data_IF_919214779416
#
_entry.id   IF_919214779416
#
_cell.length_a   1.000
_cell.length_b   1.000
_cell.length_c   1.000
_cell.angle_alpha   90.00
_cell.angle_beta   90.00
_cell.angle_gamma   90.00
#
_symmetry.space_group_name_H-M   'P 1'
#
loop_
_entity.id
_entity.type
_entity.pdbx_description
1 polymer ?
#
# COMPACT_ATOMS: atom_id res chain seq x y z
N UNK A 1 14.94 -17.29 -16.52
CA UNK A 1 14.72 -15.95 -17.00
C UNK A 1 13.35 -15.75 -17.37
N UNK A 2 12.60 -14.77 -16.91
CA UNK A 2 12.07 -14.69 -17.51
C UNK A 2 11.50 -12.84 -16.34
N UNK A 3 11.72 -11.79 -17.01
CA UNK A 3 12.18 -10.37 -16.72
C UNK A 3 11.05 -10.18 -15.89
N UNK A 4 11.36 -9.84 -14.33
CA UNK A 4 10.15 -8.86 -13.57
C UNK A 4 9.98 -7.52 -14.49
N UNK A 5 9.10 -6.98 -14.96
CA UNK A 5 8.97 -5.78 -15.42
C UNK A 5 8.73 -5.04 -14.07
N UNK A 6 9.50 -3.55 -14.15
CA UNK A 6 9.71 -3.05 -12.67
C UNK A 6 9.40 -0.94 -13.71
N UNK A 7 8.60 -0.82 -12.76
CA UNK A 7 8.51 0.83 -12.88
C UNK A 7 9.19 1.29 -12.19
N UNK A 8 9.86 2.50 -12.14
CA UNK A 8 10.74 3.08 -11.35
C UNK A 8 11.02 4.77 -11.67
N UNK A 9 10.67 5.13 -10.17
CA UNK A 9 10.51 6.70 -10.48
C UNK A 9 9.93 7.36 -11.21
N UNK A 10 8.35 6.75 -11.13
CA UNK A 10 6.73 7.26 -11.76
C UNK A 10 6.45 8.43 -10.97
N UNK A 11 5.19 9.14 -11.87
CA UNK A 11 4.75 9.71 -11.01
C UNK A 11 3.35 9.57 -12.19
N UNK A 12 2.06 9.57 -11.88
CA UNK A 12 1.02 9.11 -12.61
C UNK A 12 -0.51 9.97 -11.66
N UNK A 13 -0.84 10.64 -12.83
CA UNK A 13 -2.03 11.07 -12.51
C UNK A 13 -3.29 10.36 -13.48
N UNK A 14 -4.59 10.10 -13.09
CA UNK A 14 -5.48 9.42 -13.18
C UNK A 14 -6.67 10.00 -12.95
N UNK A 15 -7.62 10.40 -14.05
CA UNK A 15 -8.61 11.51 -14.05
C UNK A 15 -9.66 10.22 -14.26
N UNK A 16 -9.23 9.25 -14.76
CA UNK A 16 -10.46 8.26 -15.85
C UNK A 16 -11.16 7.12 -14.49
N UNK A 17 -12.21 6.37 -14.64
CA UNK A 17 -13.20 6.09 -14.30
C UNK A 17 -12.56 4.62 -14.27
N UNK A 18 -11.20 4.48 -14.25
CA UNK A 18 -10.36 2.35 -14.73
C UNK A 18 -9.50 2.43 -13.61
N UNK A 19 -8.58 1.80 -13.80
CA UNK A 19 -7.55 1.30 -12.72
C UNK A 19 -6.56 2.64 -13.04
N UNK A 20 -6.08 3.36 -12.07
CA UNK A 20 -4.85 4.20 -12.23
C UNK A 20 -3.24 4.05 -12.73
N UNK A 21 -3.30 2.15 -12.28
CA UNK A 21 -2.67 1.64 -13.24
C UNK A 21 -2.69 0.18 -13.26
N UNK A 22 -2.84 -0.29 -15.06
CA UNK A 22 -3.08 -1.94 -14.62
C UNK A 22 -1.88 -2.39 -14.96
N UNK A 23 -1.55 -3.57 -14.55
CA UNK A 23 -0.36 -4.51 -14.87
C UNK A 23 -1.08 -5.65 -15.21
N UNK A 24 -1.54 -5.72 -16.29
CA UNK A 24 -2.64 -6.93 -16.81
C UNK A 24 -1.35 -7.88 -17.38
N UNK A 25 -2.06 -9.49 -17.78
CA UNK A 25 -1.41 -9.92 -18.30
C UNK A 25 0.25 -10.75 -18.11
N UNK A 26 0.87 -10.33 -17.31
CA UNK A 26 1.98 -10.75 -16.90
C UNK A 26 2.35 -11.72 -15.47
N UNK A 27 2.10 -13.33 -16.28
CA UNK A 27 2.74 -14.47 -15.11
C UNK A 27 3.99 -14.36 -14.68
N UNK A 28 5.01 -13.06 -14.78
CA UNK A 28 6.24 -13.59 -13.90
C UNK A 28 6.25 -12.34 -13.12
N UNK A 29 5.34 -11.67 -12.94
CA UNK A 29 4.92 -10.59 -11.90
C UNK A 29 5.74 -9.28 -11.75
N UNK A 30 5.33 -7.82 -11.36
CA UNK A 30 5.55 -6.75 -11.39
C UNK A 30 6.15 -6.46 -10.33
N UNK A 31 7.25 -5.65 -10.52
CA UNK A 31 7.34 -4.07 -9.51
C UNK A 31 6.83 -2.84 -9.52
N UNK A 32 7.01 -2.30 -8.77
CA UNK A 32 6.79 -0.56 -8.73
C UNK A 32 7.56 0.00 -7.54
N UNK A 33 8.47 1.07 -7.67
CA UNK A 33 9.70 1.81 -6.69
C UNK A 33 9.67 3.12 -7.02
N UNK A 34 9.10 3.83 -5.89
CA UNK A 34 9.52 5.24 -5.99
C UNK A 34 8.69 5.85 -6.87
N UNK A 35 7.40 5.47 -6.63
CA UNK A 35 6.39 6.13 -7.31
C UNK A 35 5.34 6.93 -6.69
N UNK A 36 4.72 7.88 -7.61
CA UNK A 36 3.66 8.54 -6.85
C UNK A 36 2.50 8.39 -8.05
N UNK A 37 1.35 7.75 -7.28
CA UNK A 37 0.43 7.71 -7.45
C UNK A 37 -0.89 8.47 -7.06
N UNK A 38 -1.57 8.92 -8.18
CA UNK A 38 -2.44 10.23 -7.74
C UNK A 38 -3.84 9.75 -8.59
N UNK A 39 -4.92 9.41 -7.79
CA UNK A 39 -6.52 9.05 -8.11
C UNK A 39 -7.13 10.08 -7.45
N UNK A 40 -7.47 11.07 -8.07
CA UNK A 40 -8.34 12.01 -7.27
C UNK A 40 -9.54 12.11 -7.32
N UNK A 41 -10.88 11.49 -8.25
CA UNK A 41 -11.74 11.53 -8.80
C UNK A 41 -12.41 10.27 -8.51
N UNK A 42 -13.01 9.43 -7.32
CA UNK A 42 -14.34 9.30 -7.33
C UNK A 42 -13.98 7.82 -7.92
N UNK A 43 -13.16 7.14 -7.58
CA UNK A 43 -12.31 5.48 -8.50
C UNK A 43 -12.97 5.00 -7.94
N UNK A 44 -13.63 4.26 -8.68
CA UNK A 44 -14.40 3.05 -8.58
C UNK A 44 -12.91 2.06 -8.88
N UNK A 45 -12.04 2.40 -9.44
CA UNK A 45 -10.86 1.69 -9.75
C UNK A 45 -9.98 1.11 -8.79
N UNK A 46 -9.34 0.40 -9.13
CA UNK A 46 -8.25 -0.25 -8.43
C UNK A 46 -6.94 0.75 -8.67
N UNK A 47 -5.58 0.73 -7.83
CA UNK A 47 -4.64 1.25 -8.09
C UNK A 47 -3.90 0.32 -9.11
N UNK A 48 -3.77 -1.05 -8.41
CA UNK A 48 -3.00 -1.78 -9.30
C UNK A 48 -3.55 -3.04 -9.61
N UNK A 49 -3.19 -3.62 -10.52
CA UNK A 49 -4.62 -4.97 -10.92
C UNK A 49 -3.33 -5.65 -11.45
N UNK A 50 -3.38 -6.96 -11.38
CA UNK A 50 -1.88 -8.20 -11.75
C UNK A 50 -2.07 -9.36 -11.98
N UNK A 51 -2.35 -10.30 -12.81
CA UNK A 51 -1.55 -11.91 -12.76
C UNK A 51 -0.68 -11.69 -12.89
N UNK A 52 0.06 -12.54 -11.49
CA UNK A 52 1.01 -12.39 -10.60
C UNK A 52 1.84 -11.64 -9.84
N UNK A 53 3.23 -12.09 -8.98
CA UNK A 53 3.53 -11.58 -7.91
C UNK A 53 3.76 -9.68 -8.32
N UNK A 54 3.33 -9.11 -7.41
CA UNK A 54 3.18 -7.74 -7.49
C UNK A 54 3.85 -7.32 -6.44
N UNK A 55 4.82 -6.42 -6.37
CA UNK A 55 5.79 -5.74 -5.30
C UNK A 55 5.61 -4.01 -5.47
N UNK A 56 5.19 -3.79 -5.01
CA UNK A 56 5.05 -1.95 -4.43
C UNK A 56 5.96 -1.93 -3.43
N UNK A 57 6.85 -1.04 -3.22
CA UNK A 57 8.11 -0.34 -2.35
C UNK A 57 8.13 1.58 -2.82
N UNK A 58 8.38 1.78 -1.49
CA UNK A 58 9.06 2.69 -1.69
C UNK A 58 8.25 3.75 -2.44
N UNK A 59 6.54 3.98 -2.33
CA UNK A 59 5.50 4.29 -3.29
C UNK A 59 4.92 5.41 -2.64
N UNK A 60 3.81 6.55 -3.34
CA UNK A 60 2.95 7.22 -2.79
C UNK A 60 1.86 6.68 -3.37
N UNK A 61 0.75 6.31 -2.84
CA UNK A 61 -0.52 5.94 -3.10
C UNK A 61 -1.69 7.05 -3.01
N UNK A 62 -2.22 7.76 -3.75
CA UNK A 62 -3.22 9.13 -2.98
C UNK A 62 -4.35 8.66 -3.91
N UNK A 63 -5.63 8.36 -2.96
CA UNK A 63 -7.12 8.04 -3.60
C UNK A 63 -7.98 9.28 -3.22
N UNK A 64 -8.90 9.19 -3.37
CA UNK A 64 -9.94 9.93 -3.68
C UNK A 64 -10.92 10.24 -2.58
N UNK A 65 -10.71 8.91 -1.21
CA UNK A 65 -11.66 8.23 -0.29
C UNK A 65 -13.22 7.41 -0.64
N UNK A 66 -12.32 6.73 -2.34
CA UNK A 66 -13.65 5.53 -2.71
C UNK A 66 -12.47 4.40 -3.37
N UNK A 67 -12.84 3.71 -3.62
CA UNK A 67 -12.17 2.08 -3.89
C UNK A 67 -11.05 1.70 -3.35
N UNK A 68 -9.84 0.70 -4.10
CA UNK A 68 -9.18 -0.13 -3.09
C UNK A 68 -7.77 0.61 -3.63
N UNK A 69 -6.90 0.80 -2.72
CA UNK A 69 -6.18 1.20 -3.06
C UNK A 69 -5.12 -0.29 -3.97
N UNK A 70 -5.11 -1.32 -3.41
CA UNK A 70 -4.88 -2.69 -4.46
C UNK A 70 -5.58 -3.71 -4.72
N UNK A 71 -5.38 -4.63 -5.92
CA UNK A 71 -6.90 -5.57 -6.23
C UNK A 71 -5.92 -6.45 -7.13
N UNK A 72 -5.68 -7.82 -6.84
CA UNK A 72 -5.09 -9.00 -7.30
C UNK A 72 -6.17 -9.85 -8.28
N UNK A 73 -7.09 -8.97 -9.44
CA UNK A 73 -8.15 -10.04 -9.72
C UNK A 73 -7.85 -11.37 -10.65
N UNK A 74 -7.05 -12.13 -10.00
CA UNK A 74 -7.06 -13.76 -10.58
C UNK A 74 -7.47 -14.74 -10.04
N UNK A 75 -8.15 -15.28 -10.39
CA UNK A 75 -9.12 -16.56 -9.59
C UNK A 75 -8.02 -17.59 -9.34
N UNK A 76 -6.75 -17.57 -10.46
CA UNK A 76 -5.75 -18.44 -10.30
C UNK A 76 -4.36 -18.28 -9.54
N UNK A 77 -5.08 -18.60 -7.73
CA UNK A 77 -3.66 -18.76 -7.08
C UNK A 77 -2.71 -17.54 -7.31
N UNK A 78 -2.69 -16.24 -6.79
CA UNK A 78 -2.23 -15.31 -7.05
C UNK A 78 -0.57 -15.61 -6.46
N UNK A 79 0.53 -15.51 -6.44
CA UNK A 79 1.73 -15.52 -6.52
C UNK A 79 2.37 -14.21 -5.46
N UNK A 80 3.12 -14.85 -4.52
CA UNK A 80 4.08 -13.88 -3.57
C UNK A 80 3.77 -12.71 -3.81
N UNK A 81 3.43 -11.80 -2.83
CA UNK A 81 3.87 -9.79 -3.68
C UNK A 81 3.70 -9.03 -1.71
N UNK A 82 3.55 -7.81 -2.46
CA UNK A 82 3.26 -7.14 -1.16
C UNK A 82 3.44 -5.79 -1.33
N UNK A 83 3.25 -4.90 0.14
CA UNK A 83 3.61 -3.11 -0.27
C UNK A 83 4.29 -2.81 0.83
N UNK A 84 5.39 -2.71 0.50
CA UNK A 84 6.75 -2.22 1.60
C UNK A 84 7.15 -0.79 1.31
N UNK A 85 6.89 -0.33 2.85
CA UNK A 85 7.56 1.01 2.93
C UNK A 85 7.78 2.26 1.92
N UNK A 86 5.73 2.11 1.97
CA UNK A 86 5.03 3.08 1.66
C UNK A 86 4.02 3.99 1.92
N UNK A 87 3.48 4.92 1.51
CA UNK A 87 2.43 6.15 1.90
C UNK A 87 1.12 6.09 1.07
N UNK A 88 -0.08 5.35 1.96
CA UNK A 88 -0.79 5.08 1.38
C UNK A 88 -2.59 5.82 1.92
N UNK A 89 -2.94 6.44 0.74
CA UNK A 89 -3.72 7.74 1.32
C UNK A 89 -5.15 7.76 0.36
N UNK A 90 -6.30 7.78 2.11
CA UNK A 90 -7.35 8.48 0.88
C UNK A 90 -7.59 7.26 -0.05
N UNK A 91 -8.51 6.19 0.88
CA UNK A 91 -8.88 4.86 0.06
C UNK A 91 -10.02 4.05 0.63
N UNK A 92 -11.16 3.96 0.17
CA UNK A 92 -12.29 3.10 0.88
C UNK A 92 -11.30 1.87 1.70
N UNK A 93 -10.58 0.85 0.98
CA UNK A 93 -9.88 -0.01 1.48
C UNK A 93 -8.13 -0.44 0.99
N UNK A 94 -7.59 -0.84 1.85
CA UNK A 94 -6.60 -1.19 1.57
C UNK A 94 -6.34 -2.41 0.29
N UNK A 95 -7.48 -3.53 0.74
CA UNK A 95 -7.65 -4.70 -0.02
C UNK A 95 -9.35 -5.39 0.44
N UNK A 96 -9.75 -5.50 -0.73
CA UNK A 96 -11.33 -5.70 -0.65
C UNK A 96 -11.57 -7.12 -1.64
N UNK A 97 -12.38 -8.41 -0.65
CA UNK A 97 -12.57 -9.31 -1.56
C UNK A 97 -13.49 -9.64 -2.41
N UNK A 98 -14.49 -8.66 -2.70
CA UNK A 98 -15.52 -8.62 -3.35
C UNK A 98 -15.25 -8.73 -4.59
N UNK A 99 -13.75 -8.06 -4.90
CA UNK A 99 -13.51 -7.97 -6.61
C UNK A 99 -12.54 -9.61 -7.03
N UNK A 100 -12.31 -10.20 -5.79
CA UNK A 100 -11.62 -11.83 -6.03
C UNK A 100 -12.92 -12.69 -6.52
N UNK A 101 -14.11 -12.23 -6.31
CA UNK A 101 -14.91 -13.70 -7.07
C UNK A 101 -15.31 -14.30 -5.57
N UNK A 102 -16.12 -15.43 -5.47
CA UNK A 102 -16.59 -16.11 -5.05
C UNK A 102 -15.37 -16.99 -4.13
N UNK A 103 -14.13 -16.94 -4.65
CA UNK A 103 -12.91 -17.93 -4.29
C UNK A 103 -12.58 -17.75 -3.30
N UNK A 104 -11.60 -18.92 -2.70
CA UNK A 104 -10.69 -18.69 -1.54
C UNK A 104 -9.87 -17.76 -2.24
N UNK A 105 -9.87 -16.88 -0.52
CA UNK A 105 -8.57 -15.67 -1.13
C UNK A 105 -7.31 -16.76 -0.55
N UNK A 106 -6.60 -17.19 -1.21
CA UNK A 106 -5.24 -17.90 -1.12
C UNK A 106 -4.16 -17.59 -1.54
N UNK A 107 -3.38 -17.06 -1.63
CA UNK A 107 -2.08 -16.90 -1.24
C UNK A 107 -0.95 -18.59 -1.71
N UNK A 108 -0.64 -18.43 -2.47
CA UNK A 108 0.65 -19.47 -2.78
C UNK A 108 1.96 -19.41 -1.71
N UNK A 109 1.73 -17.81 -1.12
CA UNK A 109 3.01 -17.78 -0.50
C UNK A 109 2.69 -16.23 0.53
N UNK A 110 3.48 -15.74 1.15
CA UNK A 110 2.48 -14.74 2.24
C UNK A 110 2.82 -13.40 1.25
N UNK A 111 1.52 -12.55 1.52
CA UNK A 111 1.65 -11.40 0.80
C UNK A 111 1.98 -10.63 1.95
N UNK A 112 3.03 -9.39 2.04
CA UNK A 112 3.53 -8.47 2.95
C UNK A 112 3.02 -7.66 2.61
N UNK A 113 2.40 -6.82 4.07
CA UNK A 113 2.17 -5.58 3.65
C UNK A 113 2.98 -5.45 5.34
N UNK A 114 4.17 -4.45 5.15
CA UNK A 114 4.79 -4.18 6.04
C UNK A 114 5.91 -2.50 6.04
N UNK A 115 5.95 -1.78 7.09
CA UNK A 115 6.63 -0.39 7.33
C UNK A 115 5.97 0.78 6.38
N UNK A 116 4.64 0.30 6.54
CA UNK A 116 3.69 1.38 5.33
C UNK A 116 2.96 2.53 6.17
N UNK A 117 2.58 3.30 5.87
CA UNK A 117 1.81 4.49 6.64
C UNK A 117 0.39 4.39 5.45
N UNK A 118 -0.56 3.68 6.10
CA UNK A 118 -2.17 3.89 5.75
C UNK A 118 -3.08 4.90 6.52
N UNK A 119 -3.34 5.73 6.02
CA UNK A 119 -4.26 6.99 6.50
C UNK A 119 -5.08 7.51 5.98
N UNK A 120 -6.14 8.11 6.50
CA UNK A 120 -7.63 8.38 6.08
C UNK A 120 -8.20 7.83 5.19
N UNK A 121 -8.72 6.19 5.79
CA UNK A 121 -9.15 5.24 4.77
C UNK A 121 -10.78 4.67 5.75
N UNK A 122 -11.31 4.16 5.03
CA UNK A 122 -12.43 3.28 5.47
C UNK A 122 -12.32 2.10 6.04
N UNK A 123 -11.51 1.44 5.17
CA UNK A 123 -10.90 0.49 6.02
C UNK A 123 -9.48 -0.44 5.46
N UNK A 124 -9.26 -1.30 5.99
CA UNK A 124 -8.03 -1.83 5.65
C UNK A 124 -8.10 -3.04 5.10
N UNK A 125 -8.70 -4.03 5.53
CA UNK A 125 -8.78 -5.13 4.52
C UNK A 125 -10.40 -5.90 4.92
N UNK A 126 -10.92 -6.21 4.06
CA UNK A 126 -12.42 -7.02 4.13
C UNK A 126 -12.33 -8.00 3.11
N UNK A 127 -12.07 -9.54 4.32
CA UNK A 127 -12.09 -10.72 3.52
C UNK A 127 -13.89 -11.14 3.65
N UNK A 128 -14.53 -11.89 2.79
CA UNK A 128 -15.86 -12.43 3.09
C UNK A 128 -15.36 -13.46 4.25
N UNK A 129 -16.69 -13.58 4.94
CA UNK A 129 -16.50 -14.63 6.02
C UNK A 129 -16.56 -16.23 4.98
N UNK A 130 -15.68 -16.83 4.99
CA UNK A 130 -15.40 -18.16 4.37
C UNK A 130 -14.26 -18.74 3.51
N UNK A 131 -13.06 -17.49 3.56
CA UNK A 131 -11.71 -18.15 2.58
C UNK A 131 -11.01 -17.99 3.79
N UNK A 132 -10.28 -19.47 3.85
CA UNK A 132 -8.75 -19.33 4.50
C UNK A 132 -7.99 -17.76 4.12
N UNK A 133 -7.84 -16.86 4.34
CA UNK A 133 -7.02 -15.37 4.40
C UNK A 133 -5.41 -16.35 4.88
N UNK A 134 -5.17 -17.53 4.76
CA UNK A 134 -3.62 -18.01 5.34
C UNK A 134 -2.94 -17.51 3.94
N UNK A 135 -2.15 -16.41 4.25
CA UNK A 135 -0.92 -15.55 3.73
C UNK A 135 -1.36 -14.45 3.36
N UNK A 136 -1.68 -13.68 4.51
CA UNK A 136 -1.34 -11.72 4.51
C UNK A 136 -0.63 -12.22 5.95
N UNK A 137 0.88 -11.16 5.99
CA UNK A 137 1.53 -10.80 6.64
C UNK A 137 1.33 -9.15 7.00
N UNK A 138 1.02 -8.84 8.12
CA UNK A 138 1.63 -7.25 8.83
C UNK A 138 2.68 -7.27 9.70
N UNK A 139 3.45 -6.36 9.08
CA UNK A 139 4.65 -5.97 9.82
C UNK A 139 5.03 -4.50 9.79
N UNK A 140 4.70 -3.59 10.79
CA UNK A 140 5.47 -2.49 11.48
C UNK A 140 4.47 -1.63 10.58
N UNK A 141 3.28 -1.60 10.02
CA UNK A 141 2.70 -0.72 9.41
C UNK A 141 1.77 0.55 10.56
N UNK A 142 2.15 1.48 10.26
CA UNK A 142 1.19 2.79 11.06
C UNK A 142 -0.32 3.48 10.30
N UNK A 143 -1.22 2.65 11.53
CA UNK A 143 -2.36 3.29 10.87
C UNK A 143 -3.34 4.62 11.54
N UNK A 144 -3.84 5.40 10.42
CA UNK A 144 -4.38 6.73 11.03
C UNK A 144 -5.57 7.39 10.78
N UNK A 145 -6.43 7.49 11.14
CA UNK A 145 -7.96 8.09 10.98
C UNK A 145 -8.43 6.68 9.77
N UNK A 146 -8.61 5.89 10.35
CA UNK A 146 -9.35 4.63 9.91
C UNK A 146 -10.56 4.51 10.58
N UNK A 147 -11.85 4.61 10.01
CA UNK A 147 -13.27 5.18 10.61
C UNK A 147 -14.05 3.52 10.74
N UNK A 148 -13.44 2.32 9.59
CA UNK A 148 -13.81 1.03 10.01
C UNK A 148 -12.80 0.23 10.25
N UNK A 149 -12.68 -1.33 9.99
CA UNK A 149 -12.00 -2.62 10.73
C UNK A 149 -10.62 -2.18 9.68
N UNK A 150 -9.49 -2.23 10.38
CA UNK A 150 -8.05 -2.43 9.81
C UNK A 150 -8.16 -3.99 8.92
N UNK A 151 -8.29 -5.09 10.03
CA UNK A 151 -8.70 -6.31 9.86
C UNK A 151 -10.34 -6.86 9.81
N UNK A 152 -10.94 -7.94 8.96
CA UNK A 152 -12.05 -8.35 9.15
C UNK A 152 -12.11 -8.57 10.18
N UNK A 153 -10.63 -9.97 10.75
CA UNK A 153 -11.06 -11.06 11.34
C UNK A 153 -8.63 -10.99 11.99
N UNK A 154 -8.70 -10.25 13.23
CA UNK A 154 -7.29 -10.31 13.58
C UNK A 154 -6.43 -11.60 12.91
N UNK A 155 -7.40 -12.66 13.70
CA UNK A 155 -6.87 -13.99 13.96
C UNK A 155 -6.90 -15.02 12.33
N UNK A 156 -7.06 -14.61 11.68
CA UNK A 156 -6.67 -14.82 9.82
C UNK A 156 -5.28 -14.04 9.92
N UNK A 157 -4.39 -13.17 10.34
CA UNK A 157 -3.27 -12.40 10.14
C UNK A 157 -2.12 -12.58 11.22
N UNK A 158 -1.03 -12.82 10.31
CA UNK A 158 -0.33 -12.45 11.44
C UNK A 158 0.00 -11.16 11.28
N UNK A 159 0.38 -10.60 12.68
CA UNK A 159 0.70 -9.17 12.85
C UNK A 159 1.62 -8.74 13.95
N UNK A 160 2.86 -8.26 14.00
CA UNK A 160 3.84 -7.77 14.24
C UNK A 160 3.89 -6.01 14.27
N UNK A 161 4.26 -5.50 15.74
CA UNK A 161 4.51 -3.95 15.54
C UNK A 161 3.85 -3.14 14.83
N UNK A 162 2.84 -3.43 14.55
CA UNK A 162 1.83 -2.41 13.52
C UNK A 162 1.35 -0.98 14.80
N UNK A 163 1.08 0.28 14.88
CA UNK A 163 0.97 0.71 15.35
C UNK A 163 -0.28 1.60 15.30
N UNK A 164 -0.71 2.50 16.28
CA UNK A 164 -1.73 3.14 15.65
C UNK A 164 -1.47 4.48 16.09
N UNK A 165 -1.84 6.18 14.81
CA UNK A 165 -1.74 7.00 15.22
C UNK A 165 -2.95 7.79 15.80
N UNK A 166 -2.59 8.55 16.30
CA UNK A 166 -3.84 9.10 17.29
C UNK A 166 -3.85 10.89 16.57
N UNK A 167 -3.03 11.35 15.91
CA UNK A 167 -3.19 12.59 15.02
C UNK A 167 -2.71 11.86 13.83
N UNK A 168 -2.48 13.07 13.02
CA UNK A 168 -1.69 12.78 11.56
C UNK A 168 -0.27 13.23 11.18
N UNK A 169 0.31 12.03 10.63
CA UNK A 169 1.48 12.06 10.87
C UNK A 169 2.42 12.98 9.65
N UNK A 170 1.40 13.59 8.93
CA UNK A 170 2.03 14.38 8.21
C UNK A 170 2.01 16.26 8.22
N UNK A 171 2.97 17.00 7.95
CA UNK A 171 3.06 18.13 8.20
C UNK A 171 1.87 19.20 7.52
N UNK A 172 1.00 18.60 6.19
CA UNK A 172 -0.09 19.48 6.03
C UNK A 172 -0.50 18.69 4.70
N UNK A 173 -1.63 17.60 5.47
CA UNK A 173 -1.89 16.75 4.41
C UNK A 173 -2.93 17.03 3.54
N UNK A 174 -3.69 18.37 3.89
CA UNK A 174 -5.01 18.85 3.45
C UNK A 174 -4.29 20.04 2.01
N UNK A 175 -3.14 20.04 1.91
CA UNK A 175 -2.37 20.48 0.87
C UNK A 175 -1.33 19.42 0.06
N UNK A 176 -1.32 18.49 0.64
CA UNK A 176 -0.86 17.44 -0.30
C UNK A 176 0.48 17.17 0.12
N UNK A 177 1.59 17.57 1.48
CA UNK A 177 2.58 17.83 2.13
C UNK A 177 2.30 16.57 3.16
N UNK A 178 3.02 15.21 2.05
CA UNK A 178 2.98 13.89 3.03
C UNK A 178 4.73 13.69 3.67
N UNK A 179 5.28 14.63 4.21
CA UNK A 179 6.08 15.09 4.60
C UNK A 179 6.37 14.45 6.10
N UNK A 180 6.44 14.20 7.08
CA UNK A 180 6.67 13.49 8.24
C UNK A 180 6.55 14.37 8.89
N UNK A 181 5.78 14.64 9.85
CA UNK A 181 5.74 15.99 11.16
C UNK A 181 6.88 15.38 12.19
N UNK A 182 6.74 16.46 13.73
CA UNK A 182 7.53 16.01 14.77
C UNK A 182 6.61 15.99 16.22
N UNK A 183 5.13 15.38 15.64
CA UNK A 183 4.01 15.51 16.40
C UNK A 183 4.09 13.89 17.16
N UNK A 184 4.07 13.95 18.21
CA UNK A 184 3.91 12.65 18.81
C UNK A 184 2.46 11.79 18.98
N UNK A 185 2.47 10.94 18.43
CA UNK A 185 1.32 9.76 18.55
C UNK A 185 1.20 10.71 16.54
N UNK A 186 2.10 10.30 16.05
CA UNK A 186 1.92 11.06 14.27
C UNK A 186 2.97 10.73 13.70
N UNK A 187 3.77 11.76 13.21
CA UNK A 187 4.97 11.64 12.72
C UNK A 187 6.29 10.93 13.36
N UNK A 188 6.11 11.46 14.05
CA UNK A 188 7.55 11.28 15.80
C UNK A 188 7.17 9.50 15.49
N UNK A 189 5.97 8.77 15.83
CA UNK A 189 6.02 7.63 16.41
C UNK A 189 6.20 6.57 14.35
N UNK A 190 6.64 7.45 13.26
CA UNK A 190 6.75 6.32 12.47
C UNK A 190 8.10 6.58 11.82
N UNK A 191 8.81 7.00 13.22
CA UNK A 191 10.29 7.60 12.90
C UNK A 191 11.44 6.48 13.56
N UNK A 192 11.74 5.81 12.36
CA UNK A 192 12.57 4.69 12.53
C UNK A 192 12.38 3.12 13.52
N UNK A 193 11.57 3.01 13.04
CA UNK A 193 10.83 2.03 13.99
C UNK A 193 10.11 0.72 12.33
N UNK A 194 10.34 0.83 11.43
CA UNK A 194 10.31 -0.07 10.21
C UNK A 194 11.37 -1.27 10.23
N UNK A 195 11.70 -2.37 9.77
CA UNK A 195 12.74 -3.14 9.57
C UNK A 195 13.08 -3.28 8.07
N UNK A 196 14.20 -3.38 8.00
CA UNK A 196 14.98 -3.61 6.99
C UNK A 196 14.69 -4.96 6.56
N UNK A 197 14.94 -4.38 5.04
CA UNK A 197 14.40 -5.83 3.77
C UNK A 197 15.13 -6.17 3.70
N UNK A 198 16.47 -5.77 3.89
CA UNK A 198 17.41 -7.28 2.91
C UNK A 198 18.72 -7.48 3.73
N UNK A 199 18.61 -7.68 4.68
CA UNK A 199 19.36 -7.94 6.09
C UNK A 199 19.56 -9.52 6.45
N UNK A 200 18.04 -9.75 6.47
CA UNK A 200 17.25 -10.97 7.50
C UNK A 200 17.69 -11.09 9.33
N UNK A 201 18.53 -9.70 9.32
CA UNK A 201 18.45 -9.13 10.78
C UNK A 201 17.99 -8.03 10.79
N UNK A 202 16.90 -7.98 11.51
CA UNK A 202 16.16 -7.01 12.49
C UNK A 202 16.53 -5.92 12.84
N UNK A 203 17.90 -5.25 12.45
CA UNK A 203 18.91 -4.15 13.39
C UNK A 203 18.75 -2.79 12.89
N UNK A 204 18.64 -2.80 11.63
CA UNK A 204 18.65 -1.28 10.95
C UNK A 204 16.82 -0.85 11.34
N UNK A 205 16.46 0.25 11.42
CA UNK A 205 15.19 0.50 11.99
C UNK A 205 15.00 1.64 10.62
N UNK A 206 13.77 1.56 9.46
CA UNK A 206 13.32 2.67 8.54
C UNK A 206 12.88 3.42 8.89
N UNK A 207 12.65 4.34 8.26
CA UNK A 207 11.30 5.31 8.59
C UNK A 207 10.25 4.69 7.60
N UNK A 208 8.98 4.57 8.51
CA UNK A 208 8.13 4.30 7.92
C UNK A 208 7.44 5.39 6.66
N UNK A 209 6.77 4.69 5.58
CA UNK A 209 6.44 5.26 3.84
C UNK A 209 7.57 5.71 3.35
N UNK A 210 7.25 5.99 2.10
CA UNK A 210 8.09 6.50 1.05
C UNK A 210 8.81 7.83 1.30
N UNK A 211 8.62 8.46 2.11
CA UNK A 211 8.20 9.83 2.39
C UNK A 211 9.53 10.55 1.84
N UNK A 212 10.71 10.36 2.46
CA UNK A 212 11.87 10.49 1.78
C UNK A 212 12.26 10.65 0.29
N UNK A 213 12.04 9.39 -0.22
CA UNK A 213 11.67 9.46 -1.93
C UNK A 213 11.16 10.08 -2.94
N UNK A 214 9.59 10.15 -2.55
CA UNK A 214 8.52 10.89 -2.83
C UNK A 214 8.97 12.60 -3.18
N UNK A 215 9.23 12.57 -2.43
CA UNK A 215 9.61 14.25 -2.10
C UNK A 215 10.46 14.34 -3.61
N UNK A 216 11.83 13.27 -3.49
CA UNK A 216 12.63 13.80 -4.66
C UNK A 216 11.87 13.75 -6.18
N UNK A 217 10.54 13.08 -6.12
CA UNK A 217 10.44 12.79 -7.42
C UNK A 217 8.99 14.24 -7.56
N UNK A 218 8.61 14.82 -6.27
CA UNK A 218 7.53 15.46 -6.53
C UNK A 218 8.42 16.67 -6.47
N UNK A 219 9.56 17.15 -6.26
CA UNK A 219 10.36 18.27 -6.38
C UNK A 219 11.22 18.04 -8.42
N UNK A 220 11.25 17.14 -8.66
CA UNK A 220 11.80 16.69 -10.17
C UNK A 220 10.33 17.65 -11.11
N UNK A 221 9.56 16.94 -10.26
CA UNK A 221 7.97 17.48 -11.47
C UNK A 221 8.15 18.80 -11.14
N UNK A 222 7.63 19.35 -10.12
CA UNK A 222 7.65 20.86 -10.22
C UNK A 222 8.58 21.92 -10.34
N UNK A 223 10.23 21.31 -10.62
CA UNK A 223 10.63 21.92 -11.72
C UNK A 223 10.31 21.51 -12.94
N UNK A 224 9.60 21.24 -13.80
CA UNK A 224 8.98 21.10 -15.09
C UNK A 224 8.17 21.65 -15.27
N UNK A 225 7.12 22.13 -14.70
CA UNK A 225 5.86 23.09 -14.49
C UNK A 225 6.64 24.92 -14.71
#
# INVERSE_FOLDING_TARGET
SLGTSAIIRCYVYADNSGDALAVAGHSSGAAMRYCVIVAPSGHSGRLISGAGSLVVTNSILIGAGSGNALNQSDTTSPSAGGIENSTIVNFAYLIQESVFGSGSFGFSSPFEIRNNILYDMTGGITASAGGDVQSIHFDRNAWGAITGNKYDSEDKYEIDGDIDLTVSPFTDYDNGDYTLNGTSGGGAECKDIGVDLLDGNHTTYTTLGAINEARRVMLGLQLKT
#
